data_IF_136708570386
#
_entry.id   IF_136708570386
#
_cell.length_a   1.000
_cell.length_b   1.000
_cell.length_c   1.000
_cell.angle_alpha   90.00
_cell.angle_beta   90.00
_cell.angle_gamma   90.00
#
_symmetry.space_group_name_H-M   'P 1'
#
loop_
_entity.id
_entity.type
_entity.pdbx_description
1 polymer ?
#
# COMPACT_ATOMS: atom_id res chain seq x y z
N UNK A 1 19.49 -36.93 -31.83
CA UNK A 1 18.37 -36.78 -30.95
C UNK A 1 18.28 -35.20 -30.30
N UNK A 2 17.21 -34.67 -30.67
CA UNK A 2 16.75 -33.20 -30.69
C UNK A 2 17.18 -32.90 -29.56
N UNK A 3 18.25 -31.88 -29.52
CA UNK A 3 18.61 -31.01 -28.50
C UNK A 3 18.20 -29.71 -28.28
N UNK A 4 17.25 -29.21 -29.24
CA UNK A 4 16.54 -28.22 -29.63
C UNK A 4 15.14 -28.23 -27.99
N UNK A 5 14.88 -29.24 -27.75
CA UNK A 5 13.90 -28.76 -26.90
C UNK A 5 14.37 -28.93 -25.91
N UNK A 6 15.73 -29.08 -25.20
CA UNK A 6 16.16 -29.13 -23.67
C UNK A 6 16.69 -27.92 -23.63
N UNK A 7 17.35 -26.93 -24.69
CA UNK A 7 18.07 -26.19 -25.00
C UNK A 7 16.33 -24.63 -24.13
N UNK A 8 15.59 -24.95 -25.17
CA UNK A 8 14.25 -24.11 -25.08
C UNK A 8 13.62 -23.92 -23.77
N UNK A 9 13.65 -25.31 -23.24
CA UNK A 9 13.28 -25.56 -21.40
C UNK A 9 14.28 -24.92 -21.07
N UNK A 10 15.57 -24.78 -20.78
CA UNK A 10 16.18 -24.54 -19.94
C UNK A 10 16.12 -23.32 -20.07
N UNK A 11 16.24 -22.38 -21.46
CA UNK A 11 16.28 -21.30 -21.45
C UNK A 11 14.91 -20.47 -20.34
N UNK A 12 13.68 -21.06 -20.95
CA UNK A 12 12.48 -20.98 -20.05
C UNK A 12 12.29 -20.86 -18.99
N UNK A 13 13.33 -21.71 -18.37
CA UNK A 13 13.57 -22.17 -16.75
C UNK A 13 14.56 -21.30 -15.97
N UNK A 14 15.36 -20.52 -16.96
CA UNK A 14 16.68 -19.49 -16.58
C UNK A 14 15.59 -17.97 -16.50
N UNK A 15 15.06 -17.72 -17.38
CA UNK A 15 13.98 -16.52 -17.62
C UNK A 15 13.09 -16.53 -16.26
N UNK A 16 12.65 -17.52 -16.10
CA UNK A 16 11.60 -17.63 -15.00
C UNK A 16 12.28 -17.65 -13.61
N UNK A 17 13.72 -17.81 -13.61
CA UNK A 17 14.43 -18.16 -12.39
C UNK A 17 15.05 -16.59 -12.11
N UNK A 18 15.08 -16.17 -13.02
CA UNK A 18 15.49 -14.75 -13.40
C UNK A 18 15.08 -13.50 -13.05
N UNK A 19 13.31 -13.72 -12.89
CA UNK A 19 12.36 -12.93 -12.54
C UNK A 19 12.28 -13.25 -11.38
N UNK A 20 12.37 -14.36 -10.84
CA UNK A 20 12.04 -14.58 -9.56
C UNK A 20 12.96 -13.80 -8.63
N UNK A 21 14.49 -13.83 -8.74
CA UNK A 21 15.38 -13.58 -8.51
C UNK A 21 15.35 -11.92 -8.48
N UNK A 22 15.42 -11.66 -9.47
CA UNK A 22 15.24 -10.05 -9.60
C UNK A 22 13.70 -9.30 -8.71
N UNK A 23 12.60 -10.14 -8.81
CA UNK A 23 11.66 -9.77 -7.79
C UNK A 23 11.94 -9.46 -6.27
N UNK A 24 13.11 -10.88 -6.22
CA UNK A 24 13.17 -10.81 -4.47
C UNK A 24 14.66 -9.70 -4.40
N UNK A 25 15.33 -9.57 -4.85
CA UNK A 25 16.16 -8.72 -5.00
C UNK A 25 15.56 -7.26 -4.74
N UNK A 26 14.77 -6.70 -5.72
CA UNK A 26 14.18 -5.97 -5.88
C UNK A 26 13.17 -5.40 -4.19
N UNK A 27 12.19 -6.70 -3.80
CA UNK A 27 11.82 -6.41 -2.05
C UNK A 27 12.66 -5.85 -1.25
N UNK A 28 13.78 -6.80 -1.40
CA UNK A 28 14.91 -6.58 -0.33
C UNK A 28 15.23 -4.94 -0.17
N UNK A 29 15.71 -4.55 -1.27
CA UNK A 29 15.78 -3.20 -1.83
C UNK A 29 14.79 -2.10 -1.17
N UNK A 30 13.38 -2.72 -2.01
CA UNK A 30 12.31 -1.82 -1.47
C UNK A 30 12.14 -1.39 0.35
N UNK A 31 12.55 -2.84 1.07
CA UNK A 31 12.06 -3.24 2.44
C UNK A 31 13.01 -2.29 3.44
N UNK A 32 14.52 -2.65 2.86
CA UNK A 32 15.85 -2.57 3.67
C UNK A 32 16.39 -1.66 3.82
N UNK A 33 17.05 -1.33 2.44
CA UNK A 33 18.13 -0.53 1.40
C UNK A 33 17.43 1.02 1.46
N UNK A 34 16.15 1.25 0.66
CA UNK A 34 15.49 2.02 -0.13
C UNK A 34 15.63 3.12 0.84
N UNK A 35 16.42 4.88 0.07
CA UNK A 35 16.65 5.97 1.25
C UNK A 35 14.94 6.69 1.07
N UNK A 36 15.04 7.21 2.76
CA UNK A 36 13.94 7.92 2.43
C UNK A 36 13.30 8.63 1.72
N UNK A 37 12.80 9.44 0.91
CA UNK A 37 12.32 10.61 0.51
C UNK A 37 12.28 11.51 0.87
N UNK A 38 13.01 12.59 0.53
CA UNK A 38 13.72 13.71 1.02
C UNK A 38 11.98 14.57 0.61
N UNK A 39 11.52 15.15 1.89
CA UNK A 39 9.98 15.70 1.58
C UNK A 39 10.15 17.11 1.57
N UNK A 40 11.27 17.75 1.97
CA UNK A 40 11.43 19.44 1.95
C UNK A 40 11.26 19.76 0.82
N UNK A 41 11.94 18.89 -0.69
CA UNK A 41 11.78 19.19 -1.59
C UNK A 41 10.89 19.60 -2.03
N UNK A 42 9.76 18.81 -2.03
CA UNK A 42 8.11 19.74 -1.98
C UNK A 42 7.76 20.37 -1.22
N UNK A 43 8.47 21.11 -0.07
CA UNK A 43 7.88 22.06 0.42
C UNK A 43 8.58 22.07 2.00
N UNK A 44 7.88 23.35 2.66
CA UNK A 44 8.23 23.49 4.29
C UNK A 44 7.68 22.56 5.21
N UNK A 45 6.62 21.93 4.46
CA UNK A 45 5.51 21.15 5.86
C UNK A 45 4.68 20.02 4.65
N UNK A 46 4.54 18.90 5.43
CA UNK A 46 3.82 18.10 4.31
C UNK A 46 2.57 17.81 5.26
N UNK A 47 1.66 17.65 4.44
CA UNK A 47 0.17 17.06 4.84
C UNK A 47 0.01 15.24 4.88
N UNK A 48 0.47 14.54 6.81
CA UNK A 48 -0.05 13.78 6.79
C UNK A 48 -1.24 12.89 6.88
N UNK A 49 -1.84 12.22 6.32
CA UNK A 49 -2.89 11.01 6.58
C UNK A 49 -2.76 9.52 6.60
N UNK A 50 -4.10 9.50 6.80
CA UNK A 50 -4.41 7.89 7.27
C UNK A 50 -4.22 7.48 7.82
N UNK A 51 -4.12 5.64 8.52
CA UNK A 51 -5.13 5.25 8.91
C UNK A 51 -3.13 5.11 10.26
N UNK A 52 -2.64 5.54 11.03
CA UNK A 52 -2.06 4.96 12.24
C UNK A 52 -2.76 5.55 13.26
N UNK A 53 -2.55 4.93 14.27
CA UNK A 53 -3.56 5.25 16.06
C UNK A 53 -3.25 6.66 16.12
N UNK A 54 -4.61 7.53 16.20
CA UNK A 54 -4.70 8.65 16.16
C UNK A 54 -5.84 8.85 14.98
N UNK A 55 -5.88 9.10 13.60
CA UNK A 55 -6.46 8.60 12.72
C UNK A 55 -7.11 7.86 12.01
N UNK A 56 -6.42 6.31 12.20
CA UNK A 56 -7.34 5.36 11.69
C UNK A 56 -7.94 4.55 12.41
N UNK A 57 -8.95 3.88 11.84
CA UNK A 57 -9.98 2.62 12.73
C UNK A 57 -9.73 1.27 11.83
N UNK A 58 -9.77 0.35 13.01
CA UNK A 58 -9.69 -1.10 12.46
C UNK A 58 -10.74 -1.68 12.76
N UNK A 59 -10.72 -3.38 12.95
CA UNK A 59 -11.76 -4.05 13.59
C UNK A 59 -11.19 -3.52 15.38
N UNK A 60 -12.24 -3.92 16.15
CA UNK A 60 -12.18 -4.59 17.74
C UNK A 60 -11.65 -5.64 17.83
N UNK A 61 -11.91 -6.68 17.26
CA UNK A 61 -11.91 -8.18 17.03
C UNK A 61 -11.71 -8.73 15.75
N UNK A 62 -11.05 -9.61 15.58
CA UNK A 62 -10.80 -10.24 14.05
C UNK A 62 -12.04 -11.17 14.22
N UNK A 63 -12.93 -11.00 12.97
CA UNK A 63 -14.20 -11.30 12.72
C UNK A 63 -14.12 -12.28 10.92
N UNK A 64 -14.99 -13.09 10.70
CA UNK A 64 -15.27 -13.72 9.25
C UNK A 64 -16.18 -12.11 8.92
N UNK A 65 -16.11 -12.06 7.49
CA UNK A 65 -16.55 -11.04 6.54
C UNK A 65 -17.85 -10.80 7.40
N UNK A 66 -18.39 -11.63 6.87
CA UNK A 66 -20.49 -12.23 7.27
C UNK A 66 -20.98 -11.86 8.67
N UNK A 67 -19.63 -11.91 9.37
CA UNK A 67 -19.81 -11.48 10.93
C UNK A 67 -20.06 -10.15 11.13
N UNK A 68 -19.55 -9.14 10.72
CA UNK A 68 -18.43 -7.88 11.02
C UNK A 68 -20.40 -7.17 10.67
N UNK A 69 -20.38 -6.06 11.71
CA UNK A 69 -21.48 -5.66 11.78
C UNK A 69 -21.57 -4.35 10.69
N UNK A 70 -22.49 -3.57 10.25
CA UNK A 70 -22.68 -3.09 9.39
C UNK A 70 -22.30 -1.13 9.62
N UNK A 71 -22.28 -0.84 11.00
CA UNK A 71 -22.11 0.78 11.75
C UNK A 71 -20.20 0.02 11.70
N UNK A 72 -19.79 -0.94 12.17
CA UNK A 72 -17.97 -1.53 12.08
C UNK A 72 -17.28 -1.21 10.79
N UNK A 73 -17.77 -1.77 9.55
CA UNK A 73 -17.61 -1.88 8.67
C UNK A 73 -17.62 -0.64 7.61
N UNK A 74 -18.39 0.02 7.85
CA UNK A 74 -19.20 1.43 7.61
C UNK A 74 -18.09 2.73 8.13
N UNK A 75 -17.45 2.83 9.34
CA UNK A 75 -17.03 3.65 10.37
C UNK A 75 -15.82 3.57 9.79
N UNK A 76 -14.72 2.46 9.33
CA UNK A 76 -13.34 1.63 8.84
C UNK A 76 -12.96 2.88 7.39
N UNK A 77 -14.22 2.38 6.62
CA UNK A 77 -14.55 3.04 4.85
C UNK A 77 -14.50 4.96 5.33
N UNK A 78 -15.61 5.37 5.95
CA UNK A 78 -15.79 6.92 6.41
C UNK A 78 -14.40 6.92 6.95
N UNK A 79 -13.70 6.88 7.74
CA UNK A 79 -12.56 7.47 8.33
C UNK A 79 -11.38 7.14 7.46
N UNK A 80 -11.26 5.72 6.90
CA UNK A 80 -9.62 5.55 6.40
C UNK A 80 -9.99 5.51 4.82
N UNK A 81 -11.01 6.35 4.00
CA UNK A 81 -10.96 6.04 2.67
C UNK A 81 -11.81 7.73 2.68
N UNK A 82 -12.86 8.13 2.83
CA UNK A 82 -13.62 9.19 2.62
C UNK A 82 -12.68 10.66 3.56
N UNK A 83 -12.51 10.08 4.94
CA UNK A 83 -11.74 11.44 6.21
C UNK A 83 -10.31 11.88 5.12
N UNK A 84 -10.06 10.69 4.86
CA UNK A 84 -8.67 11.14 4.20
C UNK A 84 -8.50 11.64 2.81
N UNK A 85 -9.37 11.54 1.90
CA UNK A 85 -9.67 12.00 0.93
C UNK A 85 -10.27 13.41 0.97
N UNK A 86 -11.06 13.77 2.26
CA UNK A 86 -11.70 15.10 2.53
C UNK A 86 -10.42 16.11 3.12
N UNK A 87 -9.49 15.52 3.88
CA UNK A 87 -8.39 16.45 4.17
C UNK A 87 -7.41 17.01 2.73
N UNK A 88 -7.24 15.72 2.31
CA UNK A 88 -6.63 16.60 0.80
C UNK A 88 -7.27 17.19 0.08
N UNK A 89 -8.74 17.02 -0.32
CA UNK A 89 -9.50 18.02 -0.95
C UNK A 89 -9.37 19.16 -0.37
N UNK A 90 -9.66 19.15 1.61
CA UNK A 90 -9.46 20.95 1.77
C UNK A 90 -8.02 21.63 1.49
N UNK A 91 -6.58 20.72 1.47
CA UNK A 91 -5.88 21.98 1.13
C UNK A 91 -5.02 21.94 -0.02
N UNK A 92 -5.67 20.86 -1.18
CA UNK A 92 -4.99 20.61 -2.13
C UNK A 92 -4.84 22.10 -3.01
N UNK A 93 -5.77 22.61 -3.28
CA UNK A 93 -6.48 24.59 -3.89
C UNK A 93 -5.17 25.27 -3.56
N UNK A 94 -4.78 25.68 -2.35
CA UNK A 94 -3.88 26.17 -1.75
C UNK A 94 -2.34 25.40 -2.23
N UNK A 95 -1.90 24.24 -1.97
CA UNK A 95 -0.67 23.50 -2.83
C UNK A 95 -0.79 23.70 -4.31
N UNK A 96 -1.59 23.70 -5.01
CA UNK A 96 -1.64 24.03 -6.32
C UNK A 96 -1.30 25.26 -6.66
N UNK A 97 -1.86 26.26 -5.94
CA UNK A 97 -1.68 27.87 -6.38
C UNK A 97 -0.06 28.11 -6.08
N UNK A 98 0.37 27.88 -4.73
CA UNK A 98 1.58 27.62 -4.06
C UNK A 98 2.70 26.98 -5.15
N UNK A 99 2.39 25.98 -5.86
CA UNK A 99 3.09 25.25 -6.71
C UNK A 99 3.68 24.03 -6.22
N UNK A 100 3.56 23.85 -4.80
CA UNK A 100 4.15 23.20 -4.11
C UNK A 100 3.91 23.02 -2.47
N UNK A 101 3.86 21.36 -2.21
CA UNK A 101 3.32 20.57 -1.27
C UNK A 101 3.80 19.17 -1.51
N UNK A 102 3.24 18.12 0.00
CA UNK A 102 3.82 17.34 0.14
C UNK A 102 2.49 16.92 0.87
N UNK A 103 1.74 15.85 -0.18
CA UNK A 103 0.72 14.50 1.12
C UNK A 103 1.15 13.15 1.34
N UNK A 104 1.10 13.02 2.23
CA UNK A 104 1.58 11.53 2.64
C UNK A 104 0.78 10.65 3.40
N UNK A 105 -0.20 9.79 2.27
CA UNK A 105 -0.76 8.79 2.66
C UNK A 105 0.06 7.57 3.64
N UNK A 106 -0.68 7.21 4.60
CA UNK A 106 -0.05 6.25 5.49
C UNK A 106 -0.95 4.62 4.93
N UNK A 107 -0.50 3.52 4.21
CA UNK A 107 -0.59 2.67 3.69
C UNK A 107 -0.75 1.52 4.48
N UNK A 108 -0.44 -0.08 4.26
CA UNK A 108 -0.68 -0.92 5.29
C UNK A 108 -0.03 -2.18 4.41
N UNK A 109 1.31 -2.60 5.17
CA UNK A 109 1.52 -4.07 4.64
C UNK A 109 0.69 -4.97 4.75
N UNK A 110 -0.64 -4.82 5.33
CA UNK A 110 -1.83 -5.47 5.03
C UNK A 110 -2.36 -5.63 3.90
N UNK A 111 -2.45 -4.63 3.04
CA UNK A 111 -2.49 -4.39 2.02
C UNK A 111 -1.31 -4.67 0.37
N UNK A 112 -0.68 -5.05 0.73
CA UNK A 112 0.35 -4.87 -0.35
C UNK A 112 1.62 -6.41 -0.18
N UNK A 113 1.29 -6.59 0.94
CA UNK A 113 2.92 -7.56 1.39
C UNK A 113 2.09 -8.93 1.81
N UNK A 114 1.26 -8.99 2.51
CA UNK A 114 0.43 -10.49 3.17
C UNK A 114 -0.62 -10.52 2.03
N UNK A 115 -0.27 -11.87 1.12
CA UNK A 115 -1.17 -12.61 -0.23
C UNK A 115 -2.33 -12.67 0.73
N UNK A 116 -2.90 -12.61 2.24
CA UNK A 116 -4.34 -12.84 2.60
C UNK A 116 -4.24 -11.94 4.13
N UNK A 117 -4.94 -10.94 4.70
CA UNK A 117 -5.08 -10.72 6.08
C UNK A 117 -7.00 -11.15 6.41
N UNK A 118 -7.03 -12.23 6.38
CA UNK A 118 -7.88 -13.02 7.00
C UNK A 118 -8.23 -12.64 8.30
N UNK A 119 -9.56 -12.61 8.31
CA UNK A 119 -10.35 -11.49 9.60
C UNK A 119 -10.45 -10.43 9.44
N UNK A 120 -9.60 -10.01 8.44
CA UNK A 120 -9.46 -8.46 8.58
C UNK A 120 -9.80 -7.65 6.93
N UNK A 121 -10.56 -8.14 6.16
CA UNK A 121 -10.62 -8.16 4.94
C UNK A 121 -11.28 -6.55 4.81
N UNK A 122 -12.00 -5.72 5.31
CA UNK A 122 -12.77 -4.84 5.22
C UNK A 122 -11.33 -3.61 5.63
N UNK A 123 -10.59 -3.88 6.31
CA UNK A 123 -9.61 -3.23 6.75
C UNK A 123 -8.37 -3.67 5.96
N UNK A 124 -8.40 -4.16 5.32
CA UNK A 124 -7.17 -4.31 4.30
C UNK A 124 -7.81 -3.60 3.24
N UNK A 125 -9.11 -4.18 2.11
CA UNK A 125 -9.67 -3.04 1.36
C UNK A 125 -9.25 -1.68 1.79
N UNK A 126 -9.56 -0.80 2.95
CA UNK A 126 -9.33 0.58 2.88
C UNK A 126 -7.99 1.27 2.52
N UNK A 127 -6.74 0.09 2.74
CA UNK A 127 -5.71 0.59 2.83
C UNK A 127 -5.07 -0.07 1.52
N UNK A 128 -5.32 -0.63 0.45
CA UNK A 128 -5.45 -0.74 -0.61
C UNK A 128 -5.35 0.40 -1.69
#
# INVERSE_FOLDING_TARGET
MPTSWLLFFSLLGFVSFSKLLITFFNWVFITFIRPPKNLKKYGSWALITGATDGIGVTYPVARYFHEVDEDVWMKVMKVNVEGTSLVTKAVIEGMIERKRGAIVNIGSGAAIVVPSHPLYAIYAASKA
#
